data_IF_776307531337
#
_entry.id   IF_776307531337
#
_cell.length_a   1.000
_cell.length_b   1.000
_cell.length_c   1.000
_cell.angle_alpha   90.00
_cell.angle_beta   90.00
_cell.angle_gamma   90.00
#
_symmetry.space_group_name_H-M   'P 1'
#
loop_
_entity.id
_entity.type
_entity.pdbx_description
1 polymer ?
#
# COMPACT_ATOMS: atom_id res chain seq x y z
N UNK A 1 3.29 14.63 17.73
CA UNK A 1 3.44 13.12 18.07
C UNK A 1 4.50 12.12 17.75
N UNK A 2 4.82 11.40 18.59
CA UNK A 2 6.49 11.24 18.22
C UNK A 2 6.53 10.56 16.85
N UNK A 3 7.52 10.64 16.08
CA UNK A 3 7.84 10.11 14.81
C UNK A 3 8.41 8.16 14.88
N UNK A 4 8.03 7.76 14.13
CA UNK A 4 8.10 6.09 13.95
C UNK A 4 9.40 6.15 13.38
N UNK A 5 10.54 5.28 13.76
CA UNK A 5 12.09 4.93 12.81
C UNK A 5 12.66 3.60 13.35
N UNK A 6 13.47 3.00 12.85
CA UNK A 6 14.21 2.23 12.98
C UNK A 6 13.44 0.57 12.50
N UNK A 7 12.43 0.72 11.88
CA UNK A 7 11.72 -0.15 11.15
C UNK A 7 11.81 -1.23 10.03
N UNK A 8 13.22 -1.01 9.57
CA UNK A 8 13.64 -1.64 8.21
C UNK A 8 13.84 -3.06 9.02
N UNK A 9 14.91 -3.05 10.26
CA UNK A 9 14.97 -4.68 10.78
C UNK A 9 13.16 -5.28 10.84
N UNK A 10 12.34 -4.93 10.97
CA UNK A 10 11.44 -5.41 11.22
C UNK A 10 10.30 -5.61 9.46
N UNK A 11 11.18 -4.81 8.37
CA UNK A 11 10.66 -5.22 7.53
C UNK A 11 11.86 -6.33 6.39
N UNK A 12 12.89 -6.61 7.01
CA UNK A 12 14.05 -7.29 6.13
C UNK A 12 13.46 -8.84 7.16
N UNK A 13 12.64 -8.65 8.33
CA UNK A 13 12.58 -9.86 9.11
C UNK A 13 12.42 -11.51 8.03
N UNK A 14 12.95 -12.25 8.21
CA UNK A 14 12.68 -13.52 7.50
C UNK A 14 11.25 -13.79 7.50
N UNK A 15 10.44 -13.38 8.77
CA UNK A 15 9.01 -14.15 8.41
C UNK A 15 8.25 -13.22 7.62
N UNK A 16 8.47 -11.96 7.95
CA UNK A 16 7.88 -10.72 6.89
C UNK A 16 8.42 -11.09 4.83
N UNK A 17 9.16 -11.17 4.97
CA UNK A 17 9.59 -11.55 4.03
C UNK A 17 9.13 -12.75 2.97
N UNK A 18 9.32 -13.74 3.77
CA UNK A 18 8.47 -15.09 3.54
C UNK A 18 6.92 -14.97 3.26
N UNK A 19 6.46 -14.23 4.13
CA UNK A 19 5.15 -14.30 4.49
C UNK A 19 4.47 -13.17 2.54
N UNK A 20 5.35 -12.35 2.35
CA UNK A 20 5.38 -11.14 1.50
C UNK A 20 5.71 -11.71 -0.12
N UNK A 21 6.70 -12.80 -0.09
CA UNK A 21 6.81 -13.56 -1.40
C UNK A 21 5.39 -14.53 -1.88
N UNK A 22 5.13 -15.14 -0.04
CA UNK A 22 4.10 -16.39 -0.66
C UNK A 22 2.77 -15.40 -0.51
N UNK A 23 2.63 -13.96 -0.53
CA UNK A 23 1.12 -13.12 -0.93
C UNK A 23 1.33 -13.32 -2.09
N UNK A 24 2.52 -12.79 -3.01
CA UNK A 24 2.74 -11.56 -4.19
C UNK A 24 2.52 -13.25 -5.26
N UNK A 25 3.17 -14.14 -4.51
CA UNK A 25 3.06 -15.27 -5.84
C UNK A 25 1.66 -16.64 -5.16
N UNK A 26 0.48 -15.76 -5.07
CA UNK A 26 -0.70 -16.47 -4.25
C UNK A 26 -1.43 -16.65 -5.49
N UNK A 27 -1.71 -17.62 -5.68
CA UNK A 27 -2.89 -18.24 -7.01
C UNK A 27 -1.99 -19.30 -7.98
N UNK A 28 -2.73 -19.99 -8.66
CA UNK A 28 -2.22 -20.98 -9.38
C UNK A 28 -1.40 -19.86 -11.11
N UNK A 29 -2.01 -19.23 -11.44
CA UNK A 29 -1.81 -18.00 -12.59
C UNK A 29 -0.80 -17.35 -12.60
N UNK A 30 -0.28 -17.15 -11.21
CA UNK A 30 0.89 -15.96 -10.87
C UNK A 30 2.30 -17.26 -11.07
N UNK A 31 2.07 -18.40 -9.93
CA UNK A 31 3.29 -19.42 -10.42
C UNK A 31 3.51 -19.86 -11.47
N UNK A 32 2.61 -20.01 -11.88
CA UNK A 32 3.05 -20.79 -13.45
C UNK A 32 3.25 -19.57 -15.10
N UNK A 33 3.46 -18.06 -14.59
CA UNK A 33 4.02 -17.00 -14.93
C UNK A 33 5.23 -17.47 -15.37
N UNK A 34 5.80 -16.65 -16.30
CA UNK A 34 7.57 -16.81 -16.38
C UNK A 34 7.80 -15.97 -15.18
N UNK A 35 7.67 -15.05 -14.80
CA UNK A 35 7.94 -14.28 -13.84
C UNK A 35 7.89 -15.16 -12.57
N UNK A 36 6.73 -15.77 -11.91
CA UNK A 36 6.54 -16.98 -11.20
C UNK A 36 7.71 -17.88 -10.50
N UNK A 37 8.11 -18.96 -12.19
CA UNK A 37 8.45 -19.70 -11.98
C UNK A 37 9.90 -19.46 -12.04
N UNK A 38 10.35 -18.17 -12.49
CA UNK A 38 11.93 -17.69 -12.12
C UNK A 38 12.31 -17.53 -10.70
N UNK A 39 10.95 -16.96 -10.29
CA UNK A 39 10.99 -16.57 -8.71
C UNK A 39 10.81 -17.52 -7.83
N UNK A 40 10.47 -18.42 -8.10
CA UNK A 40 9.82 -20.23 -7.47
C UNK A 40 11.15 -20.80 -7.29
N UNK A 41 12.35 -20.75 -8.49
CA UNK A 41 13.10 -21.36 -8.83
C UNK A 41 14.23 -20.78 -7.86
N UNK A 42 14.82 -19.34 -7.87
CA UNK A 42 15.68 -18.71 -7.47
C UNK A 42 15.08 -17.96 -6.04
N UNK A 43 14.32 -18.61 -5.14
CA UNK A 43 13.67 -18.19 -4.07
C UNK A 43 14.84 -17.40 -3.12
N UNK A 44 15.97 -18.14 -2.86
CA UNK A 44 16.26 -17.91 -1.80
C UNK A 44 17.27 -16.49 -2.46
N UNK A 45 17.92 -16.85 -3.62
CA UNK A 45 18.87 -15.70 -3.58
C UNK A 45 17.63 -14.32 -3.88
N UNK A 46 16.83 -14.48 -4.70
CA UNK A 46 15.90 -13.43 -4.83
C UNK A 46 15.65 -12.44 -3.53
N UNK A 47 15.01 -13.60 -2.25
CA UNK A 47 15.17 -12.98 -1.06
C UNK A 47 16.32 -12.76 -0.70
N UNK A 48 17.74 -12.69 -0.59
CA UNK A 48 18.91 -12.20 0.25
C UNK A 48 18.76 -11.04 -0.97
N UNK A 49 18.58 -10.74 -1.90
CA UNK A 49 18.95 -10.07 -3.26
C UNK A 49 17.95 -8.42 -2.22
N UNK A 50 16.78 -8.90 -2.08
CA UNK A 50 15.59 -7.78 -1.58
C UNK A 50 15.93 -7.35 -0.54
N UNK A 51 16.64 -8.47 0.65
CA UNK A 51 16.75 -7.49 1.91
C UNK A 51 17.83 -6.91 2.15
N UNK A 52 18.59 -7.28 1.06
CA UNK A 52 20.25 -6.61 1.10
C UNK A 52 19.76 -4.99 0.44
N UNK A 53 18.98 -4.92 -0.74
CA UNK A 53 18.52 -3.35 -1.15
C UNK A 53 17.27 -2.85 -0.17
N UNK A 54 16.38 -3.23 0.68
CA UNK A 54 15.76 -2.87 1.95
C UNK A 54 16.60 -2.28 2.72
N UNK A 55 17.58 -3.54 3.58
CA UNK A 55 18.16 -3.35 4.54
C UNK A 55 19.58 -1.76 4.17
N UNK A 56 20.07 -1.64 3.24
CA UNK A 56 20.66 -0.67 3.13
C UNK A 56 20.02 0.66 2.49
N UNK A 57 18.75 0.73 2.02
CA UNK A 57 17.95 1.59 1.64
C UNK A 57 17.72 2.16 0.37
N UNK A 58 18.26 1.06 -0.66
CA UNK A 58 18.98 0.91 -2.02
C UNK A 58 17.68 0.65 -2.88
N UNK A 59 16.69 -0.16 -2.32
CA UNK A 59 15.45 -0.60 -2.80
C UNK A 59 14.74 0.65 -3.75
N UNK A 60 14.43 0.27 -5.28
CA UNK A 60 13.35 1.20 -5.64
C UNK A 60 13.01 0.85 -6.66
N UNK A 61 11.66 1.03 -6.77
CA UNK A 61 10.60 1.06 -8.06
C UNK A 61 10.96 1.65 -9.24
N UNK A 62 11.76 1.21 -10.20
CA UNK A 62 12.25 2.18 -11.57
C UNK A 62 11.13 1.82 -12.42
N UNK A 63 10.46 0.83 -12.74
CA UNK A 63 9.59 0.41 -14.31
C UNK A 63 8.32 -0.27 -13.85
N UNK A 64 7.24 0.08 -14.62
CA UNK A 64 5.61 -0.37 -14.58
C UNK A 64 5.40 -0.31 -15.65
N UNK A 65 4.33 -1.74 -16.20
CA UNK A 65 3.63 -1.34 -17.23
C UNK A 65 2.31 -0.97 -17.23
N UNK A 66 1.55 -0.64 -17.83
CA UNK A 66 -0.03 0.19 -18.06
C UNK A 66 -1.03 -1.00 -18.28
N UNK A 67 -1.94 -1.51 -17.90
CA UNK A 67 -2.67 -2.19 -18.53
C UNK A 67 -3.88 -1.69 -18.04
N UNK A 68 -5.29 -2.32 -19.04
CA UNK A 68 -6.45 -1.59 -18.97
C UNK A 68 -7.34 -2.37 -18.45
N UNK A 69 -8.03 -2.00 -17.01
CA UNK A 69 -9.08 -2.75 -16.87
C UNK A 69 -10.88 -2.50 -16.63
N UNK A 70 -11.79 -3.07 -16.97
CA UNK A 70 -12.97 -2.26 -16.50
C UNK A 70 -13.17 -3.05 -14.92
N UNK A 71 -13.67 -2.08 -14.37
CA UNK A 71 -14.19 -1.68 -13.18
C UNK A 71 -15.27 -1.08 -12.71
N UNK A 72 -16.07 -1.79 -12.34
CA UNK A 72 -17.29 -1.02 -12.15
C UNK A 72 -18.33 -0.35 -13.47
N UNK A 73 -17.62 -1.14 -14.52
CA UNK A 73 -18.10 -0.07 -16.30
C UNK A 73 -17.32 1.01 -16.48
N UNK A 74 -16.38 1.20 -15.87
CA UNK A 74 -15.31 2.31 -16.14
C UNK A 74 -13.64 1.40 -16.64
N UNK A 75 -13.55 2.31 -17.53
CA UNK A 75 -11.97 1.89 -18.20
C UNK A 75 -11.12 2.58 -16.95
N UNK A 76 -10.08 1.38 -16.14
CA UNK A 76 -9.10 2.06 -15.23
C UNK A 76 -7.87 1.76 -15.94
N UNK A 77 -6.62 2.89 -16.41
CA UNK A 77 -5.24 2.60 -16.21
C UNK A 77 -4.83 2.31 -14.75
N UNK A 78 -4.44 0.69 -14.82
CA UNK A 78 -3.80 0.64 -13.73
C UNK A 78 -1.98 0.22 -13.79
N UNK A 79 -0.95 0.87 -13.23
CA UNK A 79 0.29 0.48 -13.29
C UNK A 79 0.71 -1.12 -12.60
N UNK A 80 1.10 -2.01 -13.48
CA UNK A 80 1.77 -3.16 -13.04
C UNK A 80 3.45 -3.44 -13.05
N UNK A 81 4.03 -2.88 -11.58
CA UNK A 81 5.37 -3.52 -11.44
C UNK A 81 5.86 -4.92 -11.55
N UNK A 82 7.02 -4.84 -11.84
CA UNK A 82 7.67 -6.61 -11.32
C UNK A 82 7.11 -7.08 -10.70
N UNK A 83 7.43 -8.47 -10.98
CA UNK A 83 6.88 -9.22 -9.80
C UNK A 83 7.82 -9.48 -8.51
N UNK A 84 9.23 -9.24 -8.84
CA UNK A 84 10.27 -9.30 -7.86
C UNK A 84 9.75 -8.19 -6.72
N UNK A 85 9.75 -6.66 -7.72
CA UNK A 85 9.10 -5.75 -7.04
C UNK A 85 8.30 -5.35 -6.42
N UNK A 86 7.21 -6.39 -6.36
CA UNK A 86 5.97 -6.47 -5.99
C UNK A 86 6.56 -6.96 -4.29
N UNK A 87 6.98 -7.94 -4.64
CA UNK A 87 7.28 -8.62 -3.09
C UNK A 87 8.33 -8.07 -2.02
N UNK A 88 9.08 -6.72 -2.31
CA UNK A 88 9.54 -5.72 -1.61
C UNK A 88 8.38 -4.54 -1.23
N UNK A 89 7.95 -4.44 -2.24
CA UNK A 89 6.63 -3.20 -1.56
C UNK A 89 5.44 -3.96 -0.75
N UNK A 90 4.98 -4.99 -1.20
CA UNK A 90 4.35 -5.71 -0.44
C UNK A 90 5.13 -6.21 1.25
N UNK A 91 6.34 -6.44 1.14
CA UNK A 91 7.29 -6.44 2.94
C UNK A 91 7.35 -5.01 3.20
N UNK A 92 7.98 -4.15 2.68
CA UNK A 92 7.80 -2.50 3.09
C UNK A 92 6.03 -2.32 3.31
N UNK A 93 5.01 -2.31 2.88
CA UNK A 93 4.13 -1.79 3.40
C UNK A 93 3.17 -2.71 4.21
N UNK A 94 3.75 -3.99 4.64
CA UNK A 94 2.97 -4.76 5.61
C UNK A 94 3.38 -4.14 6.96
N UNK A 95 4.67 -3.46 7.08
CA UNK A 95 5.23 -3.20 8.08
C UNK A 95 4.34 -1.29 8.25
N UNK A 96 4.59 -0.64 7.67
CA UNK A 96 4.10 0.71 7.04
C UNK A 96 2.42 0.77 7.47
N UNK A 97 1.87 -0.44 7.10
CA UNK A 97 0.59 -0.42 7.69
C UNK A 97 -0.23 -0.39 9.17
N UNK A 98 0.95 -1.22 9.64
CA UNK A 98 0.77 -1.12 10.95
C UNK A 98 0.60 -0.03 11.70
N UNK A 99 2.14 0.87 11.26
CA UNK A 99 2.10 1.85 12.12
C UNK A 99 0.94 3.07 11.46
N UNK A 100 1.04 3.41 10.28
CA UNK A 100 -0.35 4.01 9.62
C UNK A 100 -1.79 3.66 10.61
N UNK A 101 -2.10 2.33 10.53
CA UNK A 101 -3.43 2.09 10.78
C UNK A 101 -3.70 3.10 12.39
N UNK A 102 -2.58 3.19 13.51
CA UNK A 102 -2.70 3.58 14.77
C UNK A 102 -3.18 5.20 14.32
N UNK A 103 -2.57 5.47 13.41
CA UNK A 103 -3.58 7.09 13.42
C UNK A 103 -4.58 7.15 12.69
N UNK A 104 -5.20 6.09 12.09
CA UNK A 104 -6.83 6.45 11.53
C UNK A 104 -7.33 6.43 12.22
N UNK A 105 -8.41 7.53 11.81
CA UNK A 105 -9.92 7.44 12.72
C UNK A 105 -10.38 6.22 12.94
N UNK A 106 -11.56 5.97 13.25
CA UNK A 106 -11.91 4.41 13.78
C UNK A 106 -13.03 4.51 12.44
N UNK A 107 -13.45 5.13 12.61
CA UNK A 107 -14.54 4.96 11.07
C UNK A 107 -13.89 5.69 9.15
N UNK A 108 -12.78 5.17 9.73
CA UNK A 108 -11.78 4.91 8.06
C UNK A 108 -11.91 3.54 7.87
N UNK A 109 -12.67 2.89 6.75
CA UNK A 109 -13.17 1.85 6.32
C UNK A 109 -12.61 1.02 5.12
N UNK A 110 -11.87 1.79 4.35
CA UNK A 110 -11.40 1.68 2.79
C UNK A 110 -10.20 0.98 3.27
N UNK A 111 -9.95 -0.33 2.55
CA UNK A 111 -8.69 -0.95 2.57
C UNK A 111 -8.05 -1.37 3.90
N UNK A 112 -8.68 -1.56 4.90
CA UNK A 112 -8.32 -1.63 6.07
C UNK A 112 -8.98 -3.49 6.17
N UNK A 113 -7.90 -4.20 6.76
CA UNK A 113 -8.86 -5.34 7.37
C UNK A 113 -9.97 -5.58 8.53
N UNK A 114 -11.15 -6.23 8.15
CA UNK A 114 -11.76 -6.12 9.48
C UNK A 114 -12.60 -4.64 9.55
N UNK A 115 -12.35 -3.86 8.87
CA UNK A 115 -12.79 -2.20 9.08
C UNK A 115 -13.66 -2.25 7.40
N UNK A 116 -14.67 -2.91 7.30
CA UNK A 116 -15.37 -2.69 6.02
C UNK A 116 -16.92 -1.89 5.64
N UNK A 117 -17.35 -1.52 5.13
CA UNK A 117 -18.84 -1.47 4.65
C UNK A 117 -19.44 -1.79 5.53
N UNK A 118 -19.41 -2.72 6.24
CA UNK A 118 -20.79 -3.31 7.22
C UNK A 118 -20.24 -2.87 8.52
N UNK A 119 -18.73 -2.92 8.85
CA UNK A 119 -18.59 -2.33 10.41
C UNK A 119 -19.29 -0.81 10.06
N UNK A 120 -18.30 0.16 9.02
CA UNK A 120 -18.92 1.47 9.42
C UNK A 120 -20.57 1.45 9.51
N UNK A 121 -21.19 0.49 8.40
CA UNK A 121 -23.10 0.78 8.57
C UNK A 121 -22.96 0.49 9.77
N UNK A 122 -22.64 -0.02 11.03
CA UNK A 122 -23.28 -0.25 12.25
C UNK A 122 -22.65 0.73 13.02
N UNK A 123 -21.55 1.69 12.73
CA UNK A 123 -21.44 2.75 13.53
C UNK A 123 -22.39 3.60 13.34
N UNK A 124 -22.38 3.99 11.50
CA UNK A 124 -23.85 5.12 11.66
C UNK A 124 -25.45 4.53 12.12
N UNK A 125 -25.57 3.31 12.09
CA UNK A 125 -26.40 3.19 12.58
C UNK A 125 -26.54 3.12 14.02
N UNK A 126 -25.47 2.91 14.92
CA UNK A 126 -25.43 3.37 16.02
C UNK A 126 -25.76 4.97 16.23
N UNK A 127 -24.75 5.49 15.69
CA UNK A 127 -24.67 7.23 16.23
C UNK A 127 -25.99 7.98 15.55
N UNK A 128 -26.56 7.21 14.91
CA UNK A 128 -28.29 7.80 14.44
C UNK A 128 -29.40 7.11 15.59
N UNK A 129 -28.92 6.37 15.89
CA UNK A 129 -29.89 5.69 17.54
C UNK A 129 -29.61 6.57 18.24
N UNK A 130 -28.13 6.70 18.81
CA UNK A 130 -27.87 7.23 19.99
C UNK A 130 -28.14 9.12 20.06
N UNK A 131 -27.99 9.81 19.30
CA UNK A 131 -28.56 11.17 18.74
C UNK A 131 -28.89 11.34 17.14
N UNK A 132 -30.08 11.68 17.47
CA UNK A 132 -31.16 11.38 16.34
C UNK A 132 -31.15 12.99 15.79
N UNK A 133 -31.16 13.57 16.75
CA UNK A 133 -31.11 15.32 16.40
C UNK A 133 -29.35 15.46 15.56
N UNK A 134 -28.67 15.24 16.53
CA UNK A 134 -27.57 15.28 15.69
C UNK A 134 -27.21 14.66 14.03
N UNK A 135 -27.93 14.02 13.92
CA UNK A 135 -27.71 12.76 12.68
C UNK A 135 -28.91 13.40 12.06
N UNK A 136 -29.61 14.54 11.69
CA UNK A 136 -30.91 15.04 10.60
C UNK A 136 -30.14 15.11 9.64
N UNK A 137 -29.09 15.68 9.19
CA UNK A 137 -28.34 16.05 8.22
C UNK A 137 -27.02 14.91 7.88
N UNK A 138 -26.93 14.65 6.10
CA UNK A 138 -25.72 13.69 6.18
C UNK A 138 -25.38 14.51 4.95
N UNK A 139 -24.10 14.95 4.89
CA UNK A 139 -23.43 15.47 3.83
C UNK A 139 -22.10 14.46 3.35
N UNK A 140 -22.56 14.32 1.92
CA UNK A 140 -21.46 13.31 1.33
C UNK A 140 -20.53 13.78 0.02
N UNK A 141 -19.70 13.82 0.78
CA UNK A 141 -18.42 14.37 -0.36
C UNK A 141 -17.15 13.61 -1.42
N UNK A 142 -16.96 13.67 -2.16
CA UNK A 142 -15.85 12.81 -3.17
C UNK A 142 -14.86 13.65 -4.13
N UNK A 143 -13.95 12.92 -3.63
CA UNK A 143 -12.86 13.64 -4.49
C UNK A 143 -12.34 13.46 -5.94
N UNK A 144 -13.07 14.42 -6.62
CA UNK A 144 -12.95 13.97 -8.14
C UNK A 144 -11.37 13.41 -8.83
N UNK A 145 -11.25 12.53 -9.52
CA UNK A 145 -9.61 12.10 -9.99
C UNK A 145 -8.96 11.94 -8.95
N UNK A 146 -9.57 11.26 -7.66
CA UNK A 146 -8.56 11.52 -6.38
C UNK A 146 -7.03 11.24 -6.57
N UNK A 147 -6.56 9.70 -7.73
CA UNK A 147 -5.44 9.39 -7.84
C UNK A 147 -5.24 10.61 -8.76
N UNK A 148 -5.67 10.73 -9.80
CA UNK A 148 -4.44 11.79 -10.76
C UNK A 148 -4.36 13.18 -10.32
N UNK A 149 -5.41 13.23 -9.12
CA UNK A 149 -4.95 14.90 -8.56
C UNK A 149 -4.29 15.27 -7.09
N UNK A 150 -4.01 13.95 -6.08
CA UNK A 150 -3.12 14.21 -5.65
C UNK A 150 -1.56 14.61 -5.66
N UNK A 151 -1.58 15.74 -5.32
CA UNK A 151 -0.03 16.24 -5.09
C UNK A 151 0.77 15.49 -4.27
N UNK A 152 1.85 14.41 -5.20
CA UNK A 152 3.44 13.79 -4.50
C UNK A 152 3.44 14.36 -3.10
N UNK A 153 3.88 15.27 -3.32
CA UNK A 153 4.80 16.65 -2.18
C UNK A 153 3.80 16.37 -0.97
N UNK A 154 2.39 16.50 -0.73
CA UNK A 154 1.34 16.19 0.03
C UNK A 154 1.82 15.28 0.85
N UNK A 155 1.54 14.06 0.18
CA UNK A 155 1.69 12.75 0.11
C UNK A 155 3.18 12.46 1.07
N UNK A 156 4.01 13.04 0.48
CA UNK A 156 5.79 12.65 0.91
C UNK A 156 5.43 13.65 2.18
N UNK A 157 4.85 14.59 1.80
CA UNK A 157 4.94 15.56 3.44
C UNK A 157 4.30 15.10 4.68
N UNK A 158 3.54 13.94 4.28
CA UNK A 158 2.67 13.06 5.58
C UNK A 158 3.13 11.87 5.44
N UNK A 159 3.91 10.95 4.82
CA UNK A 159 4.48 10.48 5.29
C UNK A 159 5.75 10.76 6.15
N UNK A 160 6.57 12.10 5.93
CA UNK A 160 7.78 12.47 6.58
C UNK A 160 7.53 12.82 8.37
N UNK A 161 5.78 13.33 8.04
CA UNK A 161 5.22 13.39 9.73
C UNK A 161 5.06 12.06 10.49
N UNK A 162 5.05 11.18 9.57
CA UNK A 162 5.03 9.85 10.75
C UNK A 162 6.24 9.23 10.58
N UNK A 163 6.83 9.13 9.82
CA UNK A 163 8.55 8.30 9.56
C UNK A 163 9.36 9.05 9.64
N UNK A 164 10.67 8.73 10.39
CA UNK A 164 11.67 9.72 10.51
C UNK A 164 12.98 8.55 9.95
N UNK A 165 12.90 8.00 9.33
CA UNK A 165 13.95 6.99 8.63
C UNK A 165 13.77 7.77 7.14
N UNK A 166 15.33 7.56 6.79
CA UNK A 166 15.29 8.67 5.66
C UNK A 166 15.50 7.33 4.76
N UNK A 167 16.32 6.37 5.03
CA UNK A 167 16.32 5.11 4.32
C UNK A 167 14.81 5.14 3.91
N UNK A 168 14.17 4.81 4.48
CA UNK A 168 12.34 3.96 4.51
C UNK A 168 11.99 5.34 3.71
N UNK A 169 11.84 6.50 4.16
CA UNK A 169 11.24 7.63 3.54
C UNK A 169 11.59 7.83 2.07
N UNK A 170 12.60 7.36 1.42
CA UNK A 170 13.71 7.45 0.11
C UNK A 170 13.24 6.51 -0.46
N UNK A 171 12.94 4.99 0.38
CA UNK A 171 11.70 3.83 -1.01
C UNK A 171 10.84 4.16 -1.00
N UNK A 172 10.23 5.03 0.25
CA UNK A 172 8.48 5.22 0.15
C UNK A 172 8.47 6.59 -1.08
N UNK A 173 8.95 7.35 -1.16
CA UNK A 173 9.08 8.03 -2.52
C UNK A 173 9.48 7.71 -3.38
N UNK A 174 10.26 6.15 -4.05
CA UNK A 174 10.15 5.77 -5.12
C UNK A 174 9.03 5.44 -5.95
N UNK A 175 7.70 4.84 -4.74
CA UNK A 175 6.56 4.25 -5.20
C UNK A 175 5.52 5.52 -5.19
N UNK A 176 5.41 6.90 -4.00
CA UNK A 176 4.70 7.91 -4.53
C UNK A 176 5.20 8.01 -5.91
N UNK A 177 6.47 8.53 -6.17
CA UNK A 177 6.76 9.39 -7.39
C UNK A 177 6.81 7.87 -8.73
N UNK A 178 6.74 7.04 -8.55
CA UNK A 178 6.47 6.16 -9.85
C UNK A 178 5.44 6.61 -10.93
N UNK A 179 4.46 7.56 -10.70
CA UNK A 179 3.74 8.65 -11.73
C UNK A 179 4.53 9.63 -11.89
N UNK A 180 4.57 10.56 -13.36
CA UNK A 180 4.70 11.61 -13.02
C UNK A 180 4.10 12.88 -12.81
N UNK A 181 2.64 12.14 -12.47
CA UNK A 181 1.97 13.11 -11.72
C UNK A 181 1.07 12.08 -10.99
N UNK A 182 0.10 12.17 -10.08
CA UNK A 182 -0.78 12.01 -8.69
C UNK A 182 -0.18 10.57 -8.20
N UNK A 183 -0.73 9.28 -8.27
CA UNK A 183 -0.54 8.32 -7.42
C UNK A 183 -0.85 7.04 -8.46
N UNK A 184 -0.20 5.70 -8.52
CA UNK A 184 -0.66 4.89 -9.12
C UNK A 184 -1.98 4.07 -8.59
N UNK A 185 -2.31 3.93 -9.84
CA UNK A 185 -3.68 3.03 -9.96
C UNK A 185 -2.75 1.53 -9.18
N UNK A 186 -3.82 0.82 -8.40
CA UNK A 186 -3.00 -0.82 -8.21
C UNK A 186 -1.34 -1.18 -7.42
N UNK A 187 -1.13 0.00 -7.13
CA UNK A 187 0.15 -0.27 -5.96
C UNK A 187 -0.63 0.06 -4.43
N UNK A 188 0.36 -1.11 -3.68
CA UNK A 188 -0.23 -1.02 -2.58
C UNK A 188 -0.30 0.19 -1.57
N UNK A 189 1.10 0.91 -1.86
CA UNK A 189 0.97 2.21 -1.47
C UNK A 189 0.10 3.30 -1.69
N UNK A 190 -0.37 2.91 -2.34
CA UNK A 190 -1.45 3.86 -2.92
C UNK A 190 -3.25 3.94 -2.69
N UNK A 191 -3.29 3.01 -1.43
CA UNK A 191 -4.75 2.43 -0.84
C UNK A 191 -4.04 2.93 1.05
#
# INVERSE_FOLDING_TARGET
>A
MRRVGYIIEEIVEPSNMEASFRQVLRGSKRKRSRQGCYLLAHKPEVLEELVAQIASGTFRVKDYREREIIEGGKLRRIQVIPMKDRIAVHAIMAVVDRHLRKRFIRTTSASIKRRGMHDLLAYVRRDMAEDPDGTRYCYKFDITKFYESVKQDFVMYCVSRVFKDAKLVTMLESFIRLMPEGLSIGLRSSQ
#
